data_IF_602074208893
#
_entry.id   IF_602074208893
#
_cell.length_a   1.000
_cell.length_b   1.000
_cell.length_c   1.000
_cell.angle_alpha   90.00
_cell.angle_beta   90.00
_cell.angle_gamma   90.00
#
_symmetry.space_group_name_H-M   'P 1'
#
loop_
_entity.id
_entity.type
_entity.pdbx_description
1 polymer ?
#
# COMPACT_ATOMS: atom_id res chain seq x y z
N UNK A 1 18.57 -4.79 -19.16
CA UNK A 1 17.86 -5.51 -18.09
C UNK A 1 16.97 -5.45 -17.33
N UNK A 2 15.95 -6.20 -17.27
CA UNK A 2 14.81 -5.89 -16.46
C UNK A 2 15.07 -5.99 -14.58
N UNK A 3 14.31 -4.79 -14.54
CA UNK A 3 14.62 -4.73 -12.59
C UNK A 3 13.93 -6.13 -11.87
N UNK A 4 14.92 -6.85 -10.95
CA UNK A 4 13.51 -8.43 -10.24
C UNK A 4 12.66 -7.68 -9.90
N UNK A 5 11.60 -8.48 -9.61
CA UNK A 5 9.81 -7.43 -9.44
C UNK A 5 9.72 -7.09 -7.62
N UNK A 6 10.93 -7.99 -6.50
CA UNK A 6 11.37 -7.21 -5.75
C UNK A 6 12.40 -6.06 -5.79
N UNK A 7 12.81 -5.84 -5.91
CA UNK A 7 13.32 -4.45 -6.51
C UNK A 7 13.10 -3.30 -7.29
N UNK A 8 11.62 -3.75 -7.80
CA UNK A 8 10.91 -2.42 -8.44
C UNK A 8 10.13 -1.94 -7.51
N UNK A 9 9.26 -3.01 -6.70
CA UNK A 9 8.24 -2.88 -5.61
C UNK A 9 8.88 -2.33 -4.23
N UNK A 10 10.15 -3.01 -3.98
CA UNK A 10 10.88 -2.06 -3.34
C UNK A 10 11.07 -0.49 -3.69
N UNK A 11 11.85 -0.07 -4.62
CA UNK A 11 11.86 1.04 -4.78
C UNK A 11 10.59 2.03 -5.10
N UNK A 12 9.10 1.04 -5.47
CA UNK A 12 7.81 2.19 -5.48
C UNK A 12 7.61 2.11 -3.62
N UNK A 13 7.86 1.43 -2.80
CA UNK A 13 7.21 1.75 -1.86
C UNK A 13 8.13 2.67 -1.21
N UNK A 14 9.32 2.71 -1.28
CA UNK A 14 10.32 3.95 -0.71
C UNK A 14 9.65 5.04 -1.64
N UNK A 15 9.49 5.14 -2.14
CA UNK A 15 8.96 6.16 -3.64
C UNK A 15 7.78 6.33 -2.61
N UNK A 16 6.54 6.33 -2.31
CA UNK A 16 5.59 6.49 -1.36
C UNK A 16 5.59 6.87 -0.10
N UNK A 17 6.35 6.02 0.28
CA UNK A 17 6.94 6.25 2.52
C UNK A 17 7.60 7.32 2.28
N UNK A 18 8.26 8.06 0.86
CA UNK A 18 9.13 9.31 1.00
C UNK A 18 8.19 10.66 1.00
N UNK A 19 6.88 10.41 0.92
CA UNK A 19 5.60 11.44 1.00
C UNK A 19 5.56 11.18 2.49
N UNK A 20 5.80 10.88 3.34
CA UNK A 20 5.39 11.18 4.74
C UNK A 20 5.97 10.92 5.56
N UNK A 21 5.67 10.88 7.46
CA UNK A 21 6.73 11.06 8.27
C UNK A 21 7.72 9.97 8.28
N UNK A 22 7.54 8.47 7.85
CA UNK A 22 8.44 7.52 7.46
C UNK A 22 10.08 7.53 7.54
N UNK A 23 10.56 7.54 8.24
CA UNK A 23 11.79 8.14 8.32
C UNK A 23 12.73 6.79 8.29
N UNK A 24 12.41 5.67 8.01
CA UNK A 24 13.46 3.97 7.67
C UNK A 24 13.18 3.76 6.15
N UNK A 25 13.97 3.27 5.53
CA UNK A 25 14.43 2.62 4.09
C UNK A 25 13.97 1.26 4.46
N UNK A 26 13.09 0.82 3.38
CA UNK A 26 12.81 -0.95 3.41
C UNK A 26 13.41 -1.23 2.25
N UNK A 27 14.43 -2.15 2.80
CA UNK A 27 15.01 -2.88 1.92
C UNK A 27 14.97 -4.34 1.42
N UNK A 28 14.11 -4.59 2.70
CA UNK A 28 13.48 -6.40 2.68
C UNK A 28 11.80 -6.59 2.71
N UNK A 29 11.47 -7.48 2.65
CA UNK A 29 9.80 -8.05 2.69
C UNK A 29 10.10 -8.92 3.93
N UNK A 30 10.88 -8.71 4.97
CA UNK A 30 10.84 -9.90 5.79
C UNK A 30 11.32 -8.72 6.84
N UNK A 31 12.07 -8.86 7.82
CA UNK A 31 12.69 -8.04 8.87
C UNK A 31 11.92 -6.62 8.93
N UNK A 32 11.84 -5.37 7.92
CA UNK A 32 11.80 -3.76 7.75
C UNK A 32 10.65 -3.86 7.83
N UNK A 33 9.44 -4.83 7.73
CA UNK A 33 7.66 -5.09 7.62
C UNK A 33 6.96 -5.04 8.77
N UNK A 34 7.88 -6.09 9.79
CA UNK A 34 7.29 -6.91 10.62
C UNK A 34 6.66 -6.59 11.67
N UNK A 35 6.87 -4.83 11.86
CA UNK A 35 6.05 -3.68 13.27
C UNK A 35 4.99 -3.50 12.15
N UNK A 36 4.75 -3.90 10.77
CA UNK A 36 3.57 -3.14 10.00
C UNK A 36 3.48 -1.56 9.68
N UNK A 37 4.61 -1.17 10.57
CA UNK A 37 4.42 0.69 10.59
C UNK A 37 4.63 0.93 8.95
N UNK A 38 5.78 0.17 8.37
CA UNK A 38 5.57 0.92 6.83
C UNK A 38 4.84 0.52 6.13
N UNK A 39 3.71 -0.55 6.17
CA UNK A 39 2.63 -0.77 5.89
C UNK A 39 1.71 0.79 6.22
N UNK A 40 1.51 0.66 7.35
CA UNK A 40 0.58 2.19 7.86
C UNK A 40 0.44 3.47 7.22
N UNK A 41 2.20 3.76 6.79
CA UNK A 41 2.33 4.86 6.24
C UNK A 41 2.30 4.66 4.88
N UNK A 42 2.14 3.53 4.29
CA UNK A 42 2.41 3.11 2.68
C UNK A 42 0.35 3.03 2.38
N UNK A 43 -0.48 2.71 3.44
CA UNK A 43 -1.98 2.35 2.84
C UNK A 43 -2.50 4.14 3.16
N UNK A 44 -1.93 4.71 4.27
CA UNK A 44 -1.63 5.84 4.15
C UNK A 44 -1.65 7.39 3.10
N UNK A 45 -0.97 7.06 2.77
CA UNK A 45 -0.77 7.88 1.01
C UNK A 45 -1.41 7.07 0.21
N UNK A 46 -1.83 6.41 -0.06
CA UNK A 46 -2.73 5.64 -1.17
C UNK A 46 -4.17 5.84 -0.74
N UNK A 47 -4.75 5.36 0.29
CA UNK A 47 -5.84 5.78 1.00
C UNK A 47 -6.22 6.45 1.89
N UNK A 48 -5.31 7.46 1.95
CA UNK A 48 -6.05 8.51 3.27
C UNK A 48 -7.03 8.82 4.00
N UNK A 49 -8.23 8.40 3.28
CA UNK A 49 -9.71 8.33 3.07
C UNK A 49 -10.30 7.01 4.48
N UNK A 50 -9.49 5.94 4.50
CA UNK A 50 -9.22 5.22 4.90
C UNK A 50 -8.46 5.32 6.41
N UNK A 51 -7.34 6.21 6.18
CA UNK A 51 -7.01 6.12 7.50
C UNK A 51 -7.22 6.10 8.97
N UNK A 52 -6.77 5.35 9.71
CA UNK A 52 -7.37 5.28 11.35
C UNK A 52 -6.05 5.72 11.99
N UNK A 53 -6.12 6.79 12.96
CA UNK A 53 -5.27 7.57 13.84
C UNK A 53 -5.02 6.54 14.87
N UNK A 54 -6.12 5.11 15.20
CA UNK A 54 -5.16 4.59 15.96
C UNK A 54 -4.15 3.73 15.70
N UNK A 55 -3.67 3.30 14.28
CA UNK A 55 -2.48 2.48 13.56
C UNK A 55 -1.32 2.51 14.29
N UNK A 56 -1.28 4.23 14.67
CA UNK A 56 -0.03 4.70 14.77
C UNK A 56 0.00 4.62 16.00
N UNK A 57 -0.88 4.67 17.20
CA UNK A 57 -0.56 4.80 18.59
C UNK A 57 -0.90 3.31 19.42
N UNK A 58 -1.06 2.26 18.56
CA UNK A 58 -1.67 1.20 18.86
C UNK A 58 -0.30 0.54 19.76
N UNK A 59 -0.50 -0.62 20.58
CA UNK A 59 0.71 -1.16 21.06
C UNK A 59 0.61 -2.62 20.65
N UNK A 60 1.70 -3.07 20.21
CA UNK A 60 2.41 -4.32 19.43
C UNK A 60 1.84 -4.39 18.20
N UNK A 61 2.63 -5.15 17.74
CA UNK A 61 2.58 -5.29 16.01
C UNK A 61 1.32 -6.02 15.55
N UNK A 62 0.62 -6.97 16.21
CA UNK A 62 0.42 -7.81 16.04
C UNK A 62 -1.32 -7.14 15.67
N UNK A 63 -1.36 -6.24 16.63
CA UNK A 63 -2.61 -5.31 16.66
C UNK A 63 -2.24 -4.46 15.34
N UNK A 64 -1.32 -3.76 15.75
CA UNK A 64 -1.05 -2.89 14.41
C UNK A 64 -1.23 -3.58 12.87
N UNK A 65 -0.99 -4.68 12.94
CA UNK A 65 -0.81 -5.34 11.57
C UNK A 65 -2.82 -6.07 11.03
N UNK A 66 -3.12 -6.26 12.40
CA UNK A 66 -4.60 -5.93 11.87
C UNK A 66 -5.22 -4.81 11.40
N UNK A 67 -4.76 -3.77 12.32
CA UNK A 67 -5.42 -2.47 11.44
C UNK A 67 -4.64 -2.26 10.22
N UNK A 68 -3.72 -2.92 9.97
CA UNK A 68 -3.34 -2.30 8.35
C UNK A 68 -3.84 -3.41 7.34
N UNK A 69 -4.57 -4.77 7.73
CA UNK A 69 -4.82 -5.29 6.67
C UNK A 69 -6.60 -4.74 6.81
N UNK A 70 -7.57 -3.89 8.06
CA UNK A 70 -8.64 -3.63 7.95
C UNK A 70 -8.31 -2.32 6.75
N UNK A 71 -7.44 -1.84 6.94
CA UNK A 71 -7.37 -0.42 5.85
C UNK A 71 -7.53 -0.91 4.37
N UNK A 72 -6.38 -1.85 4.09
CA UNK A 72 -6.17 -2.99 3.08
C UNK A 72 -7.90 -3.57 2.33
N UNK A 73 -8.74 -3.56 2.92
CA UNK A 73 -9.92 -4.38 3.00
C UNK A 73 -10.85 -3.50 2.35
N UNK A 74 -11.00 -2.30 3.10
CA UNK A 74 -11.57 -0.88 2.74
C UNK A 74 -11.36 -0.22 1.33
N UNK A 75 -9.73 -0.50 1.11
CA UNK A 75 -9.65 -0.30 -0.36
C UNK A 75 -9.88 -1.59 -1.02
N UNK A 76 -10.84 -2.45 -0.85
CA UNK A 76 -10.51 -3.09 -2.06
C UNK A 76 -9.71 -4.30 -2.24
N UNK A 77 -8.44 -4.28 -1.76
CA UNK A 77 -7.48 -5.76 -1.59
C UNK A 77 -7.72 -6.66 -0.99
N UNK A 78 -8.21 -7.79 -1.62
CA UNK A 78 -8.72 -8.54 -0.36
C UNK A 78 -7.67 -9.63 -0.30
N UNK A 79 -7.69 -9.64 0.94
CA UNK A 79 -6.54 -10.40 1.94
C UNK A 79 -6.20 -11.89 1.93
N UNK A 80 -4.93 -12.39 1.79
CA UNK A 80 -4.93 -13.58 1.51
C UNK A 80 -3.68 -14.23 2.79
N UNK A 81 -3.51 -12.41 3.41
CA UNK A 81 -2.20 -12.68 4.20
C UNK A 81 -2.76 -12.17 5.45
N UNK A 82 -2.36 -13.33 6.82
CA UNK A 82 -2.64 -12.91 8.57
C UNK A 82 -1.99 -11.92 8.33
N UNK A 83 -2.32 -11.06 9.92
CA UNK A 83 -1.85 -10.48 11.23
C UNK A 83 -0.55 -10.96 11.16
N UNK A 84 -0.71 -12.32 11.51
CA UNK A 84 0.30 -13.44 11.84
C UNK A 84 1.71 -13.77 10.93
N UNK A 85 1.00 -13.13 9.77
CA UNK A 85 2.07 -13.38 8.43
C UNK A 85 3.06 -12.37 8.47
N UNK A 86 2.74 -11.19 8.68
CA UNK A 86 2.93 -9.91 8.59
C UNK A 86 4.06 -10.14 10.07
N UNK A 87 3.88 -10.30 11.02
CA UNK A 87 4.89 -10.08 12.35
C UNK A 87 5.99 -11.10 11.97
N UNK A 88 5.85 -12.22 11.37
CA UNK A 88 6.65 -13.47 11.23
C UNK A 88 7.44 -13.10 10.44
N UNK A 89 7.43 -12.21 9.17
CA UNK A 89 7.83 -11.63 8.55
C UNK A 89 8.04 -12.35 6.99
N UNK A 90 7.13 -13.21 6.75
CA UNK A 90 7.39 -14.53 5.45
C UNK A 90 7.37 -13.71 4.70
N UNK A 91 8.85 -13.85 3.79
CA UNK A 91 9.24 -12.69 2.82
C UNK A 91 8.28 -13.15 1.54
N UNK A 92 7.57 -14.14 0.74
CA UNK A 92 6.76 -14.32 -0.15
C UNK A 92 5.67 -13.62 0.15
N UNK A 93 4.51 -14.27 1.31
CA UNK A 93 3.55 -14.07 1.61
C UNK A 93 3.41 -12.13 1.47
N UNK A 94 4.99 -11.67 2.38
CA UNK A 94 4.51 -10.10 2.21
C UNK A 94 5.19 -9.52 1.23
N UNK A 95 5.73 -10.02 0.77
CA UNK A 95 5.99 -9.59 -1.17
C UNK A 95 5.11 -9.46 -2.07
N UNK A 96 4.06 -10.76 -2.60
CA UNK A 96 2.66 -10.88 -2.76
C UNK A 96 2.03 -9.85 -2.55
N UNK A 97 2.05 -9.29 -0.86
CA UNK A 97 0.77 -8.34 -1.04
C UNK A 97 0.99 -7.41 -1.01
N UNK A 98 2.73 -6.69 -0.94
CA UNK A 98 2.95 -5.01 -1.77
C UNK A 98 2.03 -5.51 -3.10
N UNK A 99 2.83 -6.55 -3.74
CA UNK A 99 2.65 -6.16 -5.42
C UNK A 99 0.76 -6.32 -5.64
N UNK A 100 0.01 -6.81 -5.12
CA UNK A 100 -1.44 -7.18 -4.72
C UNK A 100 -1.56 -5.25 -5.08
N UNK A 101 -1.16 -4.37 -3.90
CA UNK A 101 -1.43 -3.14 -3.36
C UNK A 101 -0.79 -2.39 -4.22
N UNK A 102 0.37 -2.77 -5.17
CA UNK A 102 0.75 -1.82 -5.74
C UNK A 102 -0.17 -2.21 -7.16
N UNK A 103 -0.73 -2.83 -7.50
CA UNK A 103 -1.79 -3.19 -9.02
C UNK A 103 -2.67 -2.75 -8.93
N UNK A 104 -3.20 -2.73 -7.50
CA UNK A 104 -4.57 -1.83 -7.14
C UNK A 104 -4.48 -0.41 -7.29
N UNK A 105 -3.46 -0.15 -6.89
CA UNK A 105 -2.67 1.82 -6.81
C UNK A 105 -3.16 1.73 -8.36
N UNK A 106 -2.05 1.21 -9.33
CA UNK A 106 -1.85 1.22 -10.58
C UNK A 106 -3.54 1.42 -11.55
N UNK A 107 -4.35 0.79 -11.02
CA UNK A 107 -5.64 0.73 -11.76
C UNK A 107 -6.78 2.03 -11.33
N UNK A 108 -6.53 2.29 -9.89
CA UNK A 108 -7.12 3.36 -9.45
C UNK A 108 -6.07 4.95 -10.14
N UNK A 109 -5.06 4.74 -10.29
CA UNK A 109 -4.57 5.68 -11.09
C UNK A 109 -4.95 5.89 -12.60
N UNK A 110 -5.34 4.91 -12.80
CA UNK A 110 -5.90 4.71 -14.90
C UNK A 110 -7.48 5.25 -14.93
N UNK A 111 -8.07 4.55 -13.71
CA UNK A 111 -9.53 5.02 -13.53
C UNK A 111 -9.67 6.99 -13.63
N UNK A 112 -9.07 7.38 -12.29
CA UNK A 112 -8.86 8.73 -12.36
C UNK A 112 -8.49 9.54 -13.52
N UNK A 113 -7.69 8.95 -14.63
CA UNK A 113 -7.30 9.47 -15.59
C UNK A 113 -8.48 9.33 -16.79
N UNK A 114 -8.90 8.17 -17.41
CA UNK A 114 -9.58 7.55 -17.87
C UNK A 114 -10.70 8.61 -17.55
N UNK A 115 -11.32 8.54 -16.51
CA UNK A 115 -12.54 9.79 -15.76
C UNK A 115 -12.56 10.99 -16.65
N UNK A 116 -11.07 11.55 -15.91
CA UNK A 116 -10.78 13.18 -16.40
C UNK A 116 -10.64 13.10 -17.90
N UNK A 117 -10.21 12.34 -18.74
CA UNK A 117 -10.81 12.48 -20.53
C UNK A 117 -11.96 12.17 -20.72
N UNK A 118 -12.46 10.97 -20.37
CA UNK A 118 -13.86 11.31 -20.37
C UNK A 118 -15.24 12.54 -20.15
N UNK A 119 -14.40 13.33 -18.79
CA UNK A 119 -14.99 14.13 -18.46
C UNK A 119 -14.75 15.84 -19.22
N UNK A 120 -13.80 15.58 -19.97
CA UNK A 120 -13.32 16.63 -21.02
C UNK A 120 -13.68 16.39 -22.29
N UNK A 121 -14.11 15.45 -22.45
CA UNK A 121 -14.86 15.10 -24.21
C UNK A 121 -15.71 15.54 -23.83
N UNK A 122 -16.57 14.65 -23.01
CA UNK A 122 -18.10 14.96 -22.60
C UNK A 122 -18.11 16.56 -22.39
N UNK A 123 -17.26 17.44 -21.94
CA UNK A 123 -17.07 19.20 -21.69
C UNK A 123 -17.51 19.25 -23.10
N UNK A 124 -16.22 19.26 -23.88
CA UNK A 124 -16.46 19.67 -25.85
C UNK A 124 -17.87 19.44 -26.72
N UNK A 125 -18.51 18.59 -25.92
CA UNK A 125 -19.83 17.81 -26.45
C UNK A 125 -21.07 18.73 -26.49
N UNK A 126 -20.64 19.47 -25.62
CA UNK A 126 -22.31 20.49 -24.80
C UNK A 126 -22.16 21.35 -25.67
N UNK A 127 -21.11 22.35 -26.30
CA UNK A 127 -21.15 23.62 -27.07
C UNK A 127 -21.43 23.15 -28.76
#
# INVERSE_FOLDING_TARGET
MSLPPEKLLLRWMNFQLKKTKYSKTVTNFSTDIKDAEAYTHLLNVLAPEHSNPATLTVKGNIQRAKLVLEHADKMGCKRYLTAKDIVEGFPNLNLAFVAHIFQHSMDIHTENEISKVIGEILYWRAD
#
